data_IF_742270217639
#
_entry.id   IF_742270217639
#
_cell.length_a   1.000
_cell.length_b   1.000
_cell.length_c   1.000
_cell.angle_alpha   90.00
_cell.angle_beta   90.00
_cell.angle_gamma   90.00
#
_symmetry.space_group_name_H-M   'P 1'
#
loop_
_entity.id
_entity.type
_entity.pdbx_description
1 polymer ?
#
# COMPACT_ATOMS: atom_id res chain seq x y z
N UNK A 1 39.80 -11.61 6.08
CA UNK A 1 38.89 -10.83 5.59
C UNK A 1 38.22 -10.05 6.34
N UNK A 2 38.73 -8.63 6.52
CA UNK A 2 38.33 -7.62 7.50
C UNK A 2 36.85 -7.49 7.51
N UNK A 3 36.27 -7.53 8.76
CA UNK A 3 34.97 -6.95 8.91
C UNK A 3 34.70 -6.05 8.48
N UNK A 4 35.12 -4.86 8.35
CA UNK A 4 35.24 -3.83 7.23
C UNK A 4 34.56 -4.24 5.18
N UNK A 5 36.21 -4.88 5.25
CA UNK A 5 35.85 -5.65 3.52
C UNK A 5 34.15 -6.61 3.13
N UNK A 6 33.87 -7.08 4.24
CA UNK A 6 32.62 -8.12 4.37
C UNK A 6 31.25 -6.58 4.10
N UNK A 7 31.69 -6.07 4.71
CA UNK A 7 30.30 -4.46 4.80
C UNK A 7 30.21 -4.01 3.18
N UNK A 8 31.35 -3.70 3.45
CA UNK A 8 31.29 -2.75 1.81
C UNK A 8 31.39 -4.15 0.52
N UNK A 9 31.55 -5.31 0.43
CA UNK A 9 31.42 -6.36 -0.46
C UNK A 9 30.66 -6.42 -2.05
N UNK A 10 29.71 -5.19 -1.73
CA UNK A 10 28.66 -4.70 -2.66
C UNK A 10 28.58 -3.43 -2.94
N UNK A 11 28.43 -2.73 -3.84
CA UNK A 11 28.08 -1.54 -4.77
C UNK A 11 26.54 -1.44 -4.73
N UNK A 12 26.03 -0.37 -3.49
CA UNK A 12 24.61 0.07 -4.26
C UNK A 12 24.71 1.18 -4.40
N UNK A 13 23.20 1.63 -5.55
CA UNK A 13 22.91 2.51 -6.28
C UNK A 13 22.01 3.26 -5.49
N UNK A 14 22.04 4.72 -5.58
CA UNK A 14 20.33 5.45 -5.15
C UNK A 14 19.91 6.60 -6.65
N UNK A 15 19.14 6.57 -6.41
CA UNK A 15 18.64 7.38 -7.75
C UNK A 15 19.17 8.68 -8.42
N UNK A 16 20.00 9.46 -7.31
CA UNK A 16 21.15 10.29 -7.74
C UNK A 16 22.47 9.75 -8.65
N UNK A 17 22.47 8.41 -8.25
CA UNK A 17 23.66 7.74 -9.05
C UNK A 17 23.19 7.15 -10.66
N UNK A 18 22.11 6.99 -11.27
CA UNK A 18 21.40 6.56 -11.71
C UNK A 18 20.47 7.53 -13.04
N UNK A 19 20.55 7.42 -14.73
CA UNK A 19 20.08 8.33 -15.15
C UNK A 19 19.13 6.91 -16.20
N UNK A 20 17.80 7.22 -16.60
CA UNK A 20 17.29 6.56 -17.63
C UNK A 20 17.76 6.87 -18.77
N UNK A 21 17.97 5.64 -19.90
CA UNK A 21 18.95 6.34 -21.01
C UNK A 21 17.27 6.10 -21.79
N UNK A 22 17.54 7.60 -22.54
CA UNK A 22 16.90 7.90 -23.98
C UNK A 22 16.47 6.76 -25.29
N UNK A 23 15.42 6.08 -25.16
CA UNK A 23 15.17 5.25 -26.17
C UNK A 23 14.02 5.51 -27.10
N UNK A 24 14.00 5.11 -28.33
CA UNK A 24 12.69 5.30 -29.26
C UNK A 24 11.86 4.85 -28.94
N UNK A 25 10.48 6.17 -28.93
CA UNK A 25 9.26 5.42 -28.45
C UNK A 25 8.67 6.14 -29.44
N UNK A 26 7.46 5.03 -29.71
CA UNK A 26 6.25 4.97 -30.43
C UNK A 26 4.86 5.43 -29.53
N UNK A 27 5.21 5.79 -28.49
CA UNK A 27 4.43 6.23 -27.66
C UNK A 27 3.59 7.37 -27.34
N UNK A 28 2.94 8.51 -26.93
CA UNK A 28 2.90 9.67 -26.85
C UNK A 28 2.49 9.47 -25.00
N UNK A 29 2.79 10.41 -24.48
CA UNK A 29 2.81 10.84 -23.42
C UNK A 29 1.09 10.79 -22.49
N UNK A 30 0.18 11.08 -23.61
CA UNK A 30 -1.33 10.74 -23.09
C UNK A 30 -1.79 9.34 -23.67
N UNK A 31 -1.06 8.21 -24.21
CA UNK A 31 -1.59 7.77 -24.66
C UNK A 31 -1.04 6.13 -23.95
N UNK A 32 -0.21 6.70 -22.47
CA UNK A 32 0.75 5.47 -21.74
C UNK A 32 -0.41 5.09 -20.63
N UNK A 33 -0.51 3.92 -20.79
CA UNK A 33 -1.18 2.62 -19.97
C UNK A 33 -0.52 2.71 -18.74
N UNK A 34 -0.55 3.42 -17.56
CA UNK A 34 -0.65 3.04 -16.00
C UNK A 34 -0.97 2.04 -15.30
N UNK A 35 -1.68 1.51 -15.76
CA UNK A 35 -2.63 0.30 -14.84
C UNK A 35 -1.41 -0.28 -14.44
N UNK A 36 -1.60 -0.68 -12.89
CA UNK A 36 -0.59 -1.87 -12.36
C UNK A 36 -1.10 -2.94 -11.85
N UNK A 37 -0.66 -4.04 -11.72
CA UNK A 37 -1.11 -4.99 -11.15
C UNK A 37 -0.76 -5.17 -9.42
N UNK A 38 -1.05 -4.87 -8.83
CA UNK A 38 -0.38 -4.33 -7.01
C UNK A 38 -0.41 -6.02 -6.62
N UNK A 39 -1.32 -6.51 -6.89
CA UNK A 39 -1.76 -8.18 -6.28
C UNK A 39 -2.64 -9.10 -7.27
N UNK A 40 -2.86 -10.09 -7.18
CA UNK A 40 -3.81 -10.97 -8.21
C UNK A 40 -5.20 -10.17 -8.23
N UNK A 41 -5.53 -10.19 -7.50
CA UNK A 41 -6.83 -9.22 -6.88
C UNK A 41 -7.00 -7.47 -6.64
N UNK A 42 -5.86 -7.07 -7.32
CA UNK A 42 -5.38 -5.66 -6.79
C UNK A 42 -5.55 -4.76 -8.04
N UNK A 43 -5.70 -4.39 -8.89
CA UNK A 43 -5.47 -3.31 -9.48
C UNK A 43 -5.83 -2.32 -9.18
N UNK A 44 -4.28 -1.47 -9.90
CA UNK A 44 -4.68 0.34 -10.00
C UNK A 44 -4.43 0.62 -11.28
N UNK A 45 -5.07 1.97 -11.82
CA UNK A 45 -4.91 2.37 -12.80
C UNK A 45 -3.88 3.42 -12.86
N UNK A 46 -2.92 3.86 -11.75
CA UNK A 46 -2.24 4.94 -11.48
C UNK A 46 -1.01 3.66 -10.66
N UNK A 47 0.48 3.86 -10.83
CA UNK A 47 0.98 3.25 -10.01
C UNK A 47 1.59 4.16 -8.40
N UNK A 48 0.64 4.87 -8.03
CA UNK A 48 0.62 5.55 -7.10
C UNK A 48 0.00 5.04 -5.91
N UNK A 49 0.68 5.00 -4.63
CA UNK A 49 0.12 4.82 -3.26
C UNK A 49 0.62 5.45 -2.24
N UNK A 50 -0.26 6.06 -1.38
CA UNK A 50 0.49 7.35 -0.33
C UNK A 50 0.62 6.46 0.73
N UNK A 51 1.45 7.05 1.52
CA UNK A 51 2.77 6.84 2.86
C UNK A 51 1.71 6.10 4.16
N UNK A 52 1.81 5.10 4.65
CA UNK A 52 0.88 4.68 6.01
C UNK A 52 2.04 5.37 7.19
N UNK A 53 1.66 7.09 6.86
CA UNK A 53 2.14 7.85 7.94
C UNK A 53 0.68 8.92 8.79
N UNK A 54 1.18 9.25 9.93
CA UNK A 54 -0.22 9.84 10.61
C UNK A 54 -0.46 11.21 9.83
N UNK A 55 0.76 11.97 9.31
CA UNK A 55 0.59 13.31 8.38
C UNK A 55 0.06 13.10 7.18
N UNK A 56 0.12 11.73 6.43
CA UNK A 56 -0.38 11.69 5.10
C UNK A 56 -1.41 11.37 5.07
N UNK A 57 -1.53 9.95 5.46
CA UNK A 57 -3.07 8.91 4.95
C UNK A 57 -3.97 8.30 5.96
N UNK A 58 -5.18 9.26 6.08
CA UNK A 58 -6.11 9.13 7.22
C UNK A 58 -6.96 8.68 5.39
N UNK A 59 -8.65 8.45 6.44
CA UNK A 59 -9.54 7.74 5.25
C UNK A 59 -9.83 9.28 4.01
N UNK A 60 -9.91 10.18 3.74
CA UNK A 60 -10.03 11.37 3.48
C UNK A 60 -8.63 11.47 2.24
N UNK A 61 -7.27 11.27 2.25
CA UNK A 61 -6.36 10.83 1.29
C UNK A 61 -6.93 9.43 0.50
N UNK A 62 -7.13 8.59 1.68
CA UNK A 62 -7.21 7.25 1.02
C UNK A 62 -8.36 7.39 -0.22
N UNK A 63 -9.73 8.40 0.28
CA UNK A 63 -10.52 8.55 -0.96
C UNK A 63 -9.88 9.22 -2.28
N UNK A 64 -9.07 10.24 -1.93
CA UNK A 64 -8.75 10.98 -3.16
C UNK A 64 -7.70 10.00 -4.10
N UNK A 65 -6.98 9.38 -2.84
CA UNK A 65 -6.03 8.38 -3.92
C UNK A 65 -6.75 7.24 -4.61
N UNK A 66 -7.62 6.72 -4.33
CA UNK A 66 -9.10 5.78 -5.00
C UNK A 66 -9.53 6.41 -6.03
N UNK A 67 -10.09 7.55 -5.97
CA UNK A 67 -10.68 8.28 -6.85
C UNK A 67 -9.92 9.05 -8.05
N UNK A 68 -9.13 8.78 -8.09
CA UNK A 68 -7.92 9.19 -8.67
C UNK A 68 -6.91 7.83 -9.40
N UNK A 69 -7.82 6.58 -9.40
CA UNK A 69 -6.93 4.93 -9.36
C UNK A 69 -5.64 4.40 -8.93
N UNK A 70 -5.37 5.49 -7.57
CA UNK A 70 -3.82 4.68 -6.82
C UNK A 70 -4.59 4.12 -5.75
N UNK A 71 -3.87 3.77 -4.38
CA UNK A 71 -4.55 3.84 -3.40
C UNK A 71 -3.81 4.21 -2.00
N UNK A 72 -5.06 4.83 -0.77
CA UNK A 72 -4.22 4.82 0.35
C UNK A 72 -4.30 4.12 1.34
N UNK A 73 -2.50 3.84 1.89
CA UNK A 73 -2.38 3.36 3.38
C UNK A 73 -2.73 4.21 4.35
N UNK A 74 -4.00 3.42 5.18
CA UNK A 74 -4.31 4.58 6.25
C UNK A 74 -3.43 4.02 7.38
N UNK A 75 -2.68 5.25 8.14
CA UNK A 75 -1.96 4.92 9.29
C UNK A 75 -1.96 4.10 10.23
N UNK A 76 -1.26 3.57 11.28
CA UNK A 76 -1.34 2.52 12.28
C UNK A 76 -1.25 3.39 13.90
N UNK A 77 -1.03 4.76 13.28
CA UNK A 77 -0.73 5.74 14.93
C UNK A 77 -2.68 5.73 14.97
N UNK A 78 -3.06 5.04 15.49
CA UNK A 78 -4.42 4.94 15.68
C UNK A 78 -4.68 4.12 16.85
N UNK A 79 -6.10 4.35 17.62
CA UNK A 79 -6.31 3.17 18.29
C UNK A 79 -7.44 1.81 16.77
N UNK A 80 -7.22 0.65 17.22
CA UNK A 80 -8.17 -0.07 16.32
C UNK A 80 -9.46 0.93 16.05
N UNK A 81 -10.13 1.24 16.76
CA UNK A 81 -11.57 1.66 16.01
C UNK A 81 -11.69 2.78 15.23
N UNK A 82 -10.33 3.69 16.11
CA UNK A 82 -10.31 4.91 15.35
C UNK A 82 -9.67 4.71 13.59
N UNK A 83 -9.00 3.47 13.45
CA UNK A 83 -8.16 3.09 12.43
C UNK A 83 -9.16 2.50 11.66
N UNK A 84 -10.12 1.60 11.77
CA UNK A 84 -11.65 0.91 11.22
C UNK A 84 -12.37 1.94 10.87
N UNK A 85 -12.71 3.17 11.52
CA UNK A 85 -13.70 4.50 11.21
C UNK A 85 -12.87 5.08 10.29
N UNK A 86 -11.64 5.29 9.54
CA UNK A 86 -11.06 5.62 8.61
C UNK A 86 -10.99 5.04 7.55
N UNK A 87 -10.70 3.42 7.64
CA UNK A 87 -11.16 2.67 6.59
C UNK A 87 -12.73 2.47 6.06
N UNK A 88 -13.84 2.51 6.97
CA UNK A 88 -15.33 2.74 6.81
C UNK A 88 -15.54 3.67 6.11
N UNK A 89 -15.31 4.67 6.32
CA UNK A 89 -14.75 6.33 5.59
C UNK A 89 -14.79 5.97 4.31
N UNK A 90 -13.85 5.15 3.93
CA UNK A 90 -13.42 5.24 2.06
C UNK A 90 -14.14 3.85 1.59
N UNK A 91 -14.43 3.19 2.39
CA UNK A 91 -15.32 2.16 2.04
C UNK A 91 -16.77 2.28 1.46
N UNK A 92 -17.64 3.37 2.47
CA UNK A 92 -18.92 3.79 2.05
C UNK A 92 -18.85 4.92 1.66
N UNK A 93 -17.65 5.43 1.11
CA UNK A 93 -18.01 6.63 -0.49
C UNK A 93 -18.40 6.27 -1.74
N UNK A 94 -19.45 6.91 -1.53
CA UNK A 94 -20.65 6.32 -3.15
C UNK A 94 -19.16 7.44 -3.80
N UNK A 95 -18.83 6.13 -5.11
CA UNK A 95 -18.28 6.63 -5.97
C UNK A 95 -18.67 7.50 -6.72
N UNK A 96 -18.27 8.69 -7.71
CA UNK A 96 -18.56 9.73 -8.68
C UNK A 96 -18.53 8.84 -9.62
N UNK A 97 -20.11 9.22 -10.52
CA UNK A 97 -19.96 8.43 -11.58
C UNK A 97 -19.70 8.93 -12.76
N UNK A 98 -18.87 9.88 -12.66
CA UNK A 98 -18.01 11.04 -13.81
C UNK A 98 -16.83 10.87 -13.37
N UNK A 99 -16.06 10.07 -12.61
CA UNK A 99 -14.49 9.84 -12.59
C UNK A 99 -14.23 8.74 -13.54
N UNK A 100 -13.35 9.01 -14.48
CA UNK A 100 -12.70 7.91 -15.35
C UNK A 100 -12.12 6.91 -15.07
N UNK A 101 -11.55 6.76 -14.40
CA UNK A 101 -10.56 5.44 -13.74
C UNK A 101 -10.62 5.41 -12.47
N UNK A 102 -11.41 5.01 -11.52
CA UNK A 102 -11.48 4.77 -9.97
C UNK A 102 -10.99 3.42 -9.54
N UNK A 103 -9.61 3.76 -8.72
CA UNK A 103 -9.60 2.32 -8.18
C UNK A 103 -10.77 1.79 -7.14
N UNK A 104 -11.12 1.00 -7.37
CA UNK A 104 -13.11 -0.15 -6.81
C UNK A 104 -12.31 -1.80 -6.94
N UNK A 105 -13.28 -2.34 -6.03
CA UNK A 105 -13.12 -3.37 -5.32
C UNK A 105 -14.17 -4.58 -6.20
N UNK A 106 -14.07 -5.07 -6.27
CA UNK A 106 -15.23 -6.29 -6.95
C UNK A 106 -16.75 -5.56 -6.97
N UNK A 107 -17.04 -4.77 -5.73
CA UNK A 107 -18.55 -4.62 -5.20
C UNK A 107 -18.94 -3.27 -5.77
N UNK A 108 -17.41 -2.82 -6.53
CA UNK A 108 -17.61 -0.77 -7.04
C UNK A 108 -16.94 -0.04 -5.67
N UNK A 109 -16.81 -0.82 -4.81
CA UNK A 109 -16.62 0.25 -3.59
C UNK A 109 -14.73 0.66 -3.86
N UNK A 110 -14.54 2.08 -3.21
CA UNK A 110 -13.39 2.37 -3.08
C UNK A 110 -12.15 1.62 -2.80
N UNK A 111 -11.04 1.07 -3.18
CA UNK A 111 -10.50 1.07 -2.56
C UNK A 111 -9.08 1.26 -1.48
N UNK A 112 -8.71 0.87 -0.11
CA UNK A 112 -8.46 0.99 0.73
C UNK A 112 -7.82 0.06 1.32
N UNK A 113 -6.33 0.59 1.96
CA UNK A 113 -5.68 -0.16 2.34
C UNK A 113 -5.48 0.71 4.29
N UNK A 114 -4.79 -0.71 4.62
CA UNK A 114 -3.97 -0.04 6.02
C UNK A 114 -2.84 -0.56 6.34
N UNK A 115 -2.44 -0.26 7.48
CA UNK A 115 -1.15 -0.25 7.74
C UNK A 115 -1.23 -0.89 9.60
N UNK A 116 -0.71 -1.58 9.62
CA UNK A 116 -0.06 -2.67 10.65
C UNK A 116 1.19 -2.87 11.30
N UNK A 117 1.74 -2.61 12.76
CA UNK A 117 2.92 -3.38 12.92
C UNK A 117 3.26 -4.45 13.17
N UNK A 118 4.41 -5.21 14.00
CA UNK A 118 5.06 -6.33 14.70
C UNK A 118 4.55 -6.40 15.77
N UNK A 119 3.60 -5.84 16.56
CA UNK A 119 3.39 -5.83 18.07
C UNK A 119 2.36 -6.71 18.79
N UNK A 120 2.10 -6.74 19.77
CA UNK A 120 1.53 -7.67 20.23
C UNK A 120 -0.78 -7.75 19.32
N UNK A 121 -1.07 -6.43 18.89
CA UNK A 121 -2.29 -6.31 18.76
C UNK A 121 -2.33 -6.13 17.21
N UNK A 122 -1.30 -7.04 16.57
CA UNK A 122 -1.01 -7.24 14.99
C UNK A 122 -2.46 -8.20 14.29
N UNK A 123 -2.49 -9.16 15.25
CA UNK A 123 -3.70 -9.92 14.15
C UNK A 123 -5.00 -9.60 14.62
N UNK A 124 -5.19 -8.96 16.10
CA UNK A 124 -6.16 -8.26 16.02
C UNK A 124 -6.90 -6.87 15.30
N UNK A 125 -5.50 -6.31 15.45
CA UNK A 125 -5.98 -4.92 14.07
C UNK A 125 -6.02 -5.54 13.06
N UNK A 126 -5.81 -6.30 12.39
CA UNK A 126 -5.72 -6.61 11.12
C UNK A 126 -6.98 -7.37 10.57
N UNK A 127 -7.73 -8.70 11.90
CA UNK A 127 -8.61 -8.92 11.86
C UNK A 127 -9.89 -7.95 11.73
N UNK A 128 -10.27 -6.66 12.59
CA UNK A 128 -10.47 -5.46 12.28
C UNK A 128 -10.47 -4.91 11.22
N UNK A 129 -9.52 -4.96 10.78
CA UNK A 129 -9.49 -3.72 9.50
C UNK A 129 -10.08 -4.45 8.36
N UNK A 130 -9.63 -6.10 8.03
CA UNK A 130 -10.25 -6.70 6.88
C UNK A 130 -11.60 -6.26 6.92
N UNK A 131 -12.51 -7.18 8.39
CA UNK A 131 -13.62 -6.62 8.58
C UNK A 131 -14.57 -5.51 8.19
N UNK A 132 -13.61 -4.48 8.39
CA UNK A 132 -14.13 -3.14 7.86
C UNK A 132 -14.28 -3.14 6.39
N UNK A 133 -13.47 -3.87 5.49
CA UNK A 133 -13.41 -4.18 4.27
C UNK A 133 -12.05 -3.06 3.58
N UNK A 134 -11.07 -3.10 3.96
CA UNK A 134 -9.41 -3.05 4.15
C UNK A 134 -8.92 -3.76 2.86
N UNK A 135 -8.87 -3.52 1.59
CA UNK A 135 -8.52 -4.27 0.89
C UNK A 135 -6.69 -5.11 0.70
N UNK A 136 -5.95 -4.41 1.21
CA UNK A 136 -4.86 -4.91 1.50
C UNK A 136 -4.71 -4.66 2.98
N UNK A 137 -3.68 -5.23 3.95
CA UNK A 137 -2.77 -4.86 5.11
C UNK A 137 -1.12 -4.71 4.45
N UNK A 138 -0.85 -3.57 5.06
CA UNK A 138 0.76 -3.01 4.65
C UNK A 138 1.13 -3.56 6.06
N UNK A 139 2.50 -4.24 6.38
CA UNK A 139 3.46 -4.23 7.48
C UNK A 139 4.03 -3.12 7.41
N UNK A 140 4.21 -2.20 8.45
CA UNK A 140 4.69 -1.20 8.49
C UNK A 140 5.81 -0.63 9.30
N UNK A 141 7.18 -1.02 9.41
CA UNK A 141 8.05 -1.35 10.09
C UNK A 141 9.44 -0.23 9.38
N UNK A 142 10.20 -0.27 10.50
CA UNK A 142 11.63 0.14 10.40
C UNK A 142 12.35 -0.52 9.95
N UNK A 143 12.44 -1.35 9.64
CA UNK A 143 13.28 -2.65 9.06
C UNK A 143 12.68 -3.97 8.54
N UNK A 144 11.62 -3.89 7.43
CA UNK A 144 11.00 -4.82 6.72
C UNK A 144 11.86 -6.09 6.57
N UNK A 145 13.66 -6.32 6.67
CA UNK A 145 13.65 -7.25 6.31
C UNK A 145 14.05 -7.78 7.33
N UNK A 146 13.59 -7.95 8.46
CA UNK A 146 14.19 -8.85 9.70
C UNK A 146 13.25 -9.59 10.06
N UNK A 147 14.19 -10.63 10.96
CA UNK A 147 13.53 -12.09 10.67
C UNK A 147 12.15 -12.19 11.95
N UNK A 148 11.79 -11.12 12.14
CA UNK A 148 10.51 -10.95 13.40
C UNK A 148 9.51 -10.55 11.96
N UNK A 149 9.88 -9.64 11.35
CA UNK A 149 8.66 -9.05 10.31
C UNK A 149 8.26 -10.54 9.17
N UNK A 150 9.53 -11.30 9.09
CA UNK A 150 9.48 -11.91 8.16
C UNK A 150 8.60 -13.36 8.27
N UNK A 151 8.74 -13.25 9.78
CA UNK A 151 7.86 -14.30 10.36
C UNK A 151 6.62 -13.80 10.43
N UNK A 152 6.26 -12.72 10.86
CA UNK A 152 4.71 -12.02 11.06
C UNK A 152 4.08 -11.81 9.83
N UNK A 153 4.54 -11.93 8.66
CA UNK A 153 3.96 -11.94 7.33
C UNK A 153 3.86 -13.16 7.12
N UNK A 154 4.31 -14.35 7.40
CA UNK A 154 3.82 -15.62 7.43
C UNK A 154 3.09 -15.69 8.05
N UNK A 155 2.88 -15.69 9.63
CA UNK A 155 1.50 -16.04 10.42
C UNK A 155 0.11 -15.41 9.91
N UNK A 156 0.45 -14.03 9.54
CA UNK A 156 -0.41 -13.27 9.18
C UNK A 156 -0.90 -13.76 7.72
N UNK A 157 -0.43 -14.60 6.63
CA UNK A 157 -1.06 -14.60 5.34
C UNK A 157 -1.22 -16.49 6.07
N UNK A 158 -1.08 -17.27 6.81
CA UNK A 158 -1.46 -17.81 7.57
C UNK A 158 -2.81 -17.91 7.92
N UNK A 159 -2.88 -16.92 8.85
CA UNK A 159 -4.23 -16.41 9.32
C UNK A 159 -5.33 -15.89 7.86
N UNK A 160 -4.76 -15.54 7.40
CA UNK A 160 -6.13 -14.56 6.53
C UNK A 160 -5.64 -14.68 4.89
N UNK A 161 -5.77 -16.01 4.48
CA UNK A 161 -5.16 -16.79 3.05
C UNK A 161 -5.53 -16.03 1.97
N UNK A 162 -7.03 -15.01 2.17
CA UNK A 162 -7.47 -14.49 0.82
C UNK A 162 -7.23 -12.89 0.92
#
# INVERSE_FOLDING_TARGET
>A
MSLWETKFAKKGLTFDDVLLIPAESHVLPNEVKLDTKLAPNLQLHIPLISAGMDTVTEGDMAIAMAENGGLGVIHKNLSIEAQVEEVKKAKTKAVDPNLSHPAVDTQGRLLAAAAVGVTSDTFERAEALLKAGADAIVIDTAHGHSAGVLRKIKEIRDHFPK
#
